data_IF_651024405392
#
_entry.id   IF_651024405392
#
_cell.length_a   1.000
_cell.length_b   1.000
_cell.length_c   1.000
_cell.angle_alpha   90.00
_cell.angle_beta   90.00
_cell.angle_gamma   90.00
#
_symmetry.space_group_name_H-M   'P 1'
#
loop_
_entity.id
_entity.type
_entity.pdbx_description
1 polymer ?
#
# COMPACT_ATOMS: atom_id res chain seq x y z
N UNK A 1 -20.28 8.10 18.81
CA UNK A 1 -20.45 8.21 17.51
C UNK A 1 -19.29 9.21 16.44
N UNK A 2 -19.41 10.17 17.11
CA UNK A 2 -17.88 11.40 16.51
C UNK A 2 -16.50 10.14 15.59
N UNK A 3 -15.91 9.73 16.54
CA UNK A 3 -14.80 8.93 16.41
C UNK A 3 -14.96 7.99 15.03
N UNK A 4 -16.43 7.41 14.97
CA UNK A 4 -16.20 6.36 13.81
C UNK A 4 -16.89 7.13 12.29
N UNK A 5 -17.11 8.29 12.44
CA UNK A 5 -17.03 9.21 11.22
C UNK A 5 -15.53 9.91 10.87
N UNK A 6 -15.07 10.20 11.68
CA UNK A 6 -13.78 10.73 11.14
C UNK A 6 -13.23 9.31 10.57
N UNK A 7 -13.30 8.11 11.67
CA UNK A 7 -12.51 6.87 10.66
C UNK A 7 -12.75 6.73 9.23
N UNK A 8 -13.85 6.78 9.29
CA UNK A 8 -14.29 6.42 7.47
C UNK A 8 -14.43 7.72 6.35
N UNK A 9 -14.22 9.21 6.87
CA UNK A 9 -13.71 10.04 6.37
C UNK A 9 -12.39 9.97 6.33
N UNK A 10 -11.54 9.51 6.94
CA UNK A 10 -10.06 9.30 7.09
C UNK A 10 -9.75 7.84 5.97
N UNK A 11 -10.24 7.13 6.15
CA UNK A 11 -10.05 6.30 4.85
C UNK A 11 -10.62 6.45 3.86
N UNK A 12 -11.63 7.36 3.38
CA UNK A 12 -11.96 7.98 2.24
C UNK A 12 -11.51 8.62 1.53
N UNK A 13 -10.59 9.79 2.45
CA UNK A 13 -9.58 10.63 1.91
C UNK A 13 -8.00 9.93 1.52
N UNK A 14 -8.13 9.00 2.28
CA UNK A 14 -6.38 7.88 2.16
C UNK A 14 -6.58 7.10 0.87
N UNK A 15 -7.93 6.62 0.29
CA UNK A 15 -8.23 6.02 -0.81
C UNK A 15 -7.44 5.87 -2.00
N UNK A 16 -7.43 7.43 -2.37
CA UNK A 16 -6.25 7.97 -3.69
C UNK A 16 -5.23 7.58 -3.52
N UNK A 17 -4.05 7.38 -2.41
CA UNK A 17 -2.84 7.75 -2.14
C UNK A 17 -2.79 6.10 -1.56
N UNK A 18 -4.23 4.92 -1.68
CA UNK A 18 -3.57 3.64 -1.25
C UNK A 18 -3.90 3.04 -2.77
N UNK A 19 -4.45 3.70 -3.77
CA UNK A 19 -4.96 3.47 -5.44
C UNK A 19 -3.57 3.88 -5.64
N UNK A 20 -2.77 4.45 -5.45
CA UNK A 20 -1.56 4.82 -6.28
C UNK A 20 -0.59 4.23 -5.93
N UNK A 21 -0.21 4.03 -4.11
CA UNK A 21 0.56 2.79 -3.91
C UNK A 21 0.31 1.34 -4.13
N UNK A 22 -1.12 1.30 -4.85
CA UNK A 22 -1.28 0.18 -5.24
C UNK A 22 -0.96 -0.49 -6.98
N UNK A 23 -0.83 0.43 -7.23
CA UNK A 23 -0.85 0.68 -8.99
C UNK A 23 0.50 1.46 -9.21
N UNK A 24 1.15 2.03 -8.68
CA UNK A 24 2.73 2.41 -8.86
C UNK A 24 3.44 1.56 -9.55
N UNK A 25 4.10 1.82 -10.54
CA UNK A 25 4.95 0.94 -11.12
C UNK A 25 6.49 0.32 -9.90
N UNK A 26 6.62 -0.74 -9.69
CA UNK A 26 7.87 -0.69 -8.93
C UNK A 26 9.22 -0.41 -9.85
N UNK A 27 9.28 0.04 -11.29
CA UNK A 27 10.41 0.00 -12.21
C UNK A 27 9.51 1.03 -12.97
N UNK A 28 10.45 1.99 -13.19
CA UNK A 28 9.63 3.04 -14.03
C UNK A 28 10.07 2.94 -15.28
N UNK A 29 10.92 1.71 -15.66
CA UNK A 29 11.61 1.93 -17.36
C UNK A 29 10.72 0.46 -17.51
N UNK A 30 10.40 -0.30 -16.59
CA UNK A 30 9.23 -1.30 -17.11
C UNK A 30 8.18 -0.81 -17.44
N UNK A 31 7.65 0.12 -16.92
CA UNK A 31 6.46 1.22 -17.41
C UNK A 31 6.41 1.49 -18.40
N UNK A 32 7.70 2.11 -19.17
CA UNK A 32 7.52 2.49 -20.36
C UNK A 32 7.81 1.22 -21.23
N UNK A 33 8.12 0.12 -20.94
CA UNK A 33 8.64 -0.97 -22.24
C UNK A 33 9.43 -1.17 -22.08
N UNK A 34 10.72 -0.80 -21.36
CA UNK A 34 11.65 -1.16 -21.00
C UNK A 34 12.87 -1.86 -20.62
N UNK A 35 12.84 -3.14 -20.90
CA UNK A 35 13.65 -4.36 -19.95
C UNK A 35 14.98 -3.91 -19.29
N UNK A 36 14.68 -2.94 -18.58
CA UNK A 36 15.85 -2.45 -17.90
C UNK A 36 15.64 -1.37 -16.22
N UNK A 37 16.81 -2.07 -15.58
CA UNK A 37 16.50 -1.98 -13.99
C UNK A 37 16.62 -0.38 -13.33
N UNK A 38 15.73 -0.05 -12.75
CA UNK A 38 15.60 1.15 -11.87
C UNK A 38 17.08 1.14 -10.89
N UNK A 39 17.78 1.82 -10.78
CA UNK A 39 18.52 2.22 -9.24
C UNK A 39 18.43 3.29 -9.07
N UNK A 40 17.59 3.58 -8.92
CA UNK A 40 16.88 5.32 -8.21
C UNK A 40 16.05 4.59 -6.64
N UNK A 41 15.86 3.02 -6.77
CA UNK A 41 15.14 2.50 -5.15
C UNK A 41 13.86 2.63 -5.34
N UNK A 42 13.42 2.29 -4.13
CA UNK A 42 11.69 1.64 -4.10
C UNK A 42 11.26 3.04 -3.25
N UNK A 43 12.00 3.94 -3.38
CA UNK A 43 11.21 5.43 -2.30
C UNK A 43 9.96 6.38 -2.97
N UNK A 44 9.77 6.08 -4.36
CA UNK A 44 8.87 6.17 -5.27
C UNK A 44 7.68 5.63 -4.28
N UNK A 45 7.43 4.24 -4.38
CA UNK A 45 6.60 3.69 -4.13
C UNK A 45 6.19 3.54 -2.98
N UNK A 46 7.48 3.34 -1.80
CA UNK A 46 7.08 3.48 -0.02
C UNK A 46 6.46 4.73 0.45
N UNK A 47 6.34 5.84 -0.30
CA UNK A 47 5.95 7.20 0.19
C UNK A 47 4.98 7.16 0.20
N UNK A 48 3.75 6.73 -0.70
CA UNK A 48 2.28 6.22 -0.83
C UNK A 48 2.55 4.91 0.09
N UNK A 49 2.88 3.76 0.32
CA UNK A 49 2.54 2.44 0.00
C UNK A 49 2.92 2.88 2.41
N UNK A 50 3.96 3.32 2.98
CA UNK A 50 3.92 3.48 4.17
C UNK A 50 3.17 4.27 4.71
N UNK A 51 2.25 4.97 4.34
CA UNK A 51 1.13 5.84 5.03
C UNK A 51 -0.05 4.89 4.90
N UNK A 52 -0.28 4.35 3.81
CA UNK A 52 -1.34 3.83 3.09
C UNK A 52 -1.53 2.59 4.00
N UNK A 53 -0.44 1.69 4.33
CA UNK A 53 -0.61 0.51 5.38
C UNK A 53 -0.65 0.97 6.29
N UNK A 54 -0.15 2.08 7.14
CA UNK A 54 -0.51 2.37 8.52
C UNK A 54 -1.91 2.53 8.68
N UNK A 55 -2.66 3.51 7.73
CA UNK A 55 -3.77 3.59 8.04
C UNK A 55 -4.75 2.83 7.87
N UNK A 56 -5.00 1.92 6.59
CA UNK A 56 -5.75 1.09 6.76
C UNK A 56 -5.51 -0.55 7.46
N UNK A 57 -4.22 -0.42 8.27
CA UNK A 57 -4.10 -1.71 9.02
C UNK A 57 -4.21 -1.08 10.02
N UNK A 58 -4.55 0.14 11.09
CA UNK A 58 -4.87 0.71 12.10
C UNK A 58 -6.40 1.06 12.18
N UNK A 59 -7.10 1.15 10.97
CA UNK A 59 -8.59 0.91 10.98
C UNK A 59 -8.77 -0.32 10.72
N UNK A 60 -8.13 -1.20 10.27
CA UNK A 60 -8.48 -2.66 10.58
C UNK A 60 -8.50 -3.23 11.57
N UNK A 61 -7.57 -2.93 12.72
CA UNK A 61 -7.62 -3.25 13.69
C UNK A 61 -8.48 -2.42 14.42
N UNK A 62 -8.99 -1.23 14.25
CA UNK A 62 -9.89 -0.72 14.98
C UNK A 62 -11.60 -1.34 14.47
N UNK A 63 -11.53 -1.25 13.66
CA UNK A 63 -13.07 -1.87 13.12
C UNK A 63 -13.40 -3.28 13.46
N UNK A 64 -12.05 -4.29 13.30
CA UNK A 64 -12.46 -5.43 14.17
C UNK A 64 -12.72 -5.76 15.28
N UNK A 65 -11.71 -5.23 16.52
CA UNK A 65 -11.82 -4.72 17.95
C UNK A 65 -13.39 -4.33 18.40
N UNK A 66 -13.64 -3.53 16.96
CA UNK A 66 -15.42 -3.29 17.33
C UNK A 66 -16.60 -3.61 16.79
N UNK A 67 -16.48 -5.37 16.79
CA UNK A 67 -17.45 -6.13 15.75
C UNK A 67 -18.77 -6.24 16.25
N UNK A 68 -19.41 -5.27 17.23
CA UNK A 68 -20.67 -5.57 17.38
C UNK A 68 -21.57 -5.05 16.17
N UNK A 69 -21.16 -4.86 15.24
CA UNK A 69 -22.08 -4.54 13.53
C UNK A 69 -21.35 -5.23 12.34
N UNK A 70 -22.27 -5.79 11.64
CA UNK A 70 -21.84 -6.49 10.58
C UNK A 70 -21.01 -5.55 9.57
N UNK A 71 -21.53 -4.07 9.61
CA UNK A 71 -20.70 -3.24 8.39
C UNK A 71 -19.29 -3.00 8.72
N UNK A 72 -19.04 -2.68 10.15
CA UNK A 72 -17.70 -2.81 10.96
C UNK A 72 -16.62 -3.98 10.51
N UNK A 73 -17.46 -5.15 10.30
CA UNK A 73 -16.43 -6.25 9.76
C UNK A 73 -16.33 -6.23 8.21
N UNK A 74 -17.38 -6.02 7.62
CA UNK A 74 -17.45 -5.50 6.03
C UNK A 74 -16.38 -4.39 5.78
N UNK A 75 -16.02 -3.16 6.63
CA UNK A 75 -15.18 -2.32 6.20
C UNK A 75 -13.87 -2.91 6.85
N UNK A 76 -13.28 -3.31 7.69
CA UNK A 76 -12.46 -4.08 8.18
C UNK A 76 -11.81 -5.07 6.98
N UNK A 77 -12.42 -5.78 6.42
CA UNK A 77 -12.14 -6.98 5.21
C UNK A 77 -11.83 -5.90 4.29
N UNK A 78 -12.32 -5.10 4.16
CA UNK A 78 -12.35 -3.88 3.09
C UNK A 78 -10.43 -3.64 3.18
N UNK A 79 -10.69 -2.48 4.67
CA UNK A 79 -9.28 -2.69 4.63
C UNK A 79 -8.02 -3.81 4.58
N UNK A 80 -8.16 -4.53 5.30
CA UNK A 80 -7.26 -5.82 5.40
C UNK A 80 -6.71 -5.98 3.40
N UNK A 81 -7.96 -5.92 2.71
CA UNK A 81 -8.07 -6.06 1.12
C UNK A 81 -6.88 -5.16 0.60
N UNK A 82 -7.20 -3.98 0.69
CA UNK A 82 -6.42 -2.66 0.54
C UNK A 82 -4.74 -2.78 1.17
N UNK A 83 -4.83 -3.16 2.31
CA UNK A 83 -3.66 -3.60 3.17
C UNK A 83 -3.06 -4.18 2.39
N UNK A 84 -3.65 -5.59 1.91
CA UNK A 84 -2.41 -6.75 1.18
C UNK A 84 -1.83 -5.91 0.11
N UNK A 85 -3.27 -5.54 -0.83
CA UNK A 85 -2.49 -4.99 -2.15
C UNK A 85 -1.43 -4.13 -2.21
N UNK A 86 -1.38 -3.33 -1.38
CA UNK A 86 -0.32 -2.16 -0.68
C UNK A 86 0.46 -2.69 -0.76
N UNK A 87 0.55 -3.98 0.19
CA UNK A 87 1.90 -4.75 0.87
C UNK A 87 2.84 -5.17 -0.01
N UNK A 88 1.94 -5.97 -0.99
CA UNK A 88 2.49 -6.62 -2.16
C UNK A 88 3.18 -5.93 -3.35
N UNK A 89 2.66 -4.52 -3.40
CA UNK A 89 3.39 -3.83 -4.44
C UNK A 89 4.64 -3.48 -3.56
N UNK A 90 4.52 -2.94 -2.34
CA UNK A 90 5.81 -2.70 -1.63
C UNK A 90 6.75 -3.41 -1.46
N UNK A 91 6.73 -4.87 -0.97
CA UNK A 91 7.20 -6.14 -1.40
C UNK A 91 8.00 -6.04 -2.64
N UNK A 92 7.44 -6.21 -4.11
CA UNK A 92 7.86 -5.95 -5.15
C UNK A 92 8.50 -5.38 -4.97
N UNK A 93 8.03 -3.85 -5.37
CA UNK A 93 8.99 -2.93 -5.20
C UNK A 93 10.48 -3.13 -4.62
N UNK A 94 10.48 -3.74 -3.42
CA UNK A 94 11.67 -3.90 -2.34
C UNK A 94 12.65 -4.68 -3.14
N UNK A 95 11.89 -6.10 -3.70
CA UNK A 95 12.73 -7.06 -4.46
C UNK A 95 13.24 -6.98 -5.76
N UNK A 96 12.53 -6.07 -6.28
CA UNK A 96 13.07 -5.35 -7.68
C UNK A 96 14.19 -4.38 -6.80
N UNK A 97 14.49 -3.48 -6.03
CA UNK A 97 15.67 -2.69 -5.56
C UNK A 97 16.40 -2.74 -5.13
N UNK A 98 16.33 -4.00 -4.08
CA UNK A 98 17.38 -5.27 -3.10
C UNK A 98 17.68 -6.58 -3.90
N UNK A 99 17.03 -7.04 -4.74
CA UNK A 99 17.12 -8.33 -5.32
C UNK A 99 18.61 -8.48 -5.95
N UNK A 100 19.10 -9.92 -6.16
CA UNK A 100 20.12 -9.66 -6.87
C UNK A 100 20.31 -9.64 -7.95
N UNK A 101 19.38 -9.38 -8.58
CA UNK A 101 19.46 -8.17 -10.08
C UNK A 101 19.77 -7.35 -10.09
N UNK A 102 19.55 -6.47 -9.02
CA UNK A 102 19.62 -5.30 -8.75
C UNK A 102 21.34 -4.78 -8.22
N UNK A 103 21.80 -5.97 -7.34
CA UNK A 103 23.18 -5.84 -7.13
C UNK A 103 23.97 -6.34 -7.86
N UNK A 104 23.74 -7.13 -9.38
CA UNK A 104 24.45 -7.40 -10.34
C UNK A 104 24.62 -5.86 -11.27
N UNK A 105 23.45 -5.70 -11.48
CA UNK A 105 23.13 -4.14 -13.20
C UNK A 105 23.23 -3.20 -12.27
N UNK A 106 22.96 -2.44 -10.65
CA UNK A 106 23.61 -1.18 -10.30
C UNK A 106 24.98 -1.37 -9.49
N UNK A 107 25.70 -2.49 -9.36
CA UNK A 107 27.05 -2.17 -9.20
C UNK A 107 28.23 -1.73 -9.45
#
# INVERSE_FOLDING_TARGET
MRGMLILHLLLIAALPVAILAAVLPANSYQAQGIDALDCDGPASVLLFAVPALLIYGASAILLYRKRNRRLHLVTALCCVLVFCSVGWNAVAALRESYGSASVEACA
#
